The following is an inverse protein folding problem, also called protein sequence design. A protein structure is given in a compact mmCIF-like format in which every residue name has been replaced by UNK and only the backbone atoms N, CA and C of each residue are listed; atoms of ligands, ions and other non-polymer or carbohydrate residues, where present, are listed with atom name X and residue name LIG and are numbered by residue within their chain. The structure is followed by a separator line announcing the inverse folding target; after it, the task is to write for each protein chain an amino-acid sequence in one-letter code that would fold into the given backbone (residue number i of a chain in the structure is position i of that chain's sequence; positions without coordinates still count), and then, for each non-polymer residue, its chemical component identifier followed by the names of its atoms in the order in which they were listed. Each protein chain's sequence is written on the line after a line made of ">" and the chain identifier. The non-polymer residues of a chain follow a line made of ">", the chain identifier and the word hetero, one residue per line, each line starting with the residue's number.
data_IF_344940911331
#
_entry.id   IF_344940911331
#
_cell.length_a   1.000
_cell.length_b   1.000
_cell.length_c   1.000
_cell.angle_alpha   90.00
_cell.angle_beta   90.00
_cell.angle_gamma   90.00
#
_symmetry.space_group_name_H-M   'P 1'
#
loop_
_entity.id
_entity.type
_entity.pdbx_description
1 polymer ?
#
# COMPACT_ATOMS: atom_id res chain seq x y z
N UNK A 1 10.76 8.88 2.85
CA UNK A 1 10.22 8.85 1.37
C UNK A 1 8.74 9.43 1.93
N UNK A 2 8.44 10.65 1.22
CA UNK A 2 6.88 11.18 1.69
C UNK A 2 5.90 10.41 0.60
N UNK A 3 4.66 10.27 0.86
CA UNK A 3 3.73 9.98 0.02
C UNK A 3 2.14 10.55 -0.12
N UNK A 4 2.44 10.59 -1.05
CA UNK A 4 0.89 11.57 -1.60
C UNK A 4 -0.02 11.25 -0.66
N UNK A 5 -0.43 10.33 -0.41
CA UNK A 5 -1.06 9.53 0.48
C UNK A 5 -1.04 9.14 2.06
N UNK A 6 -1.59 9.77 3.03
CA UNK A 6 -1.08 8.77 3.94
C UNK A 6 -1.76 7.75 4.41
N UNK A 7 -2.64 6.65 3.12
CA UNK A 7 -2.83 5.81 3.55
C UNK A 7 -1.79 5.01 2.38
N UNK A 8 -1.03 5.37 1.45
CA UNK A 8 0.14 5.10 0.96
C UNK A 8 1.57 4.53 1.87
N UNK A 9 1.47 5.46 3.24
CA UNK A 9 2.94 5.52 3.91
C UNK A 9 2.30 4.65 5.00
N UNK A 10 0.60 3.96 5.40
CA UNK A 10 0.59 3.46 6.22
C UNK A 10 0.60 1.49 5.67
N UNK A 11 0.25 1.93 4.61
CA UNK A 11 0.15 0.63 3.34
C UNK A 11 2.02 0.04 3.10
N UNK A 12 2.45 1.08 3.10
CA UNK A 12 3.79 1.00 2.82
C UNK A 12 4.39 0.32 4.44
N UNK A 13 3.97 1.14 5.67
CA UNK A 13 4.81 0.80 6.94
C UNK A 13 4.58 -0.76 7.12
N UNK A 14 3.09 -1.15 6.89
CA UNK A 14 2.33 -2.06 6.94
C UNK A 14 3.39 -3.56 6.23
N UNK A 15 3.20 -3.64 4.93
CA UNK A 15 3.90 -4.40 3.96
C UNK A 15 5.44 -4.47 4.40
N UNK A 16 6.34 -3.63 5.33
CA UNK A 16 7.38 -3.89 5.53
C UNK A 16 7.72 -4.45 6.74
N UNK A 17 7.07 -4.35 7.41
CA UNK A 17 6.90 -5.21 8.63
C UNK A 17 6.15 -6.68 8.60
N UNK A 18 5.04 -6.81 7.98
CA UNK A 18 4.47 -8.37 7.71
C UNK A 18 3.80 -8.76 5.98
N UNK A 19 3.93 -9.47 5.74
CA UNK A 19 3.53 -9.96 4.45
C UNK A 19 2.17 -10.30 4.94
N UNK A 20 1.26 -9.10 4.21
CA UNK A 20 -0.39 -9.44 4.28
C UNK A 20 -1.08 -10.00 3.51
N UNK A 21 -2.15 -11.16 3.41
CA UNK A 21 -3.14 -10.74 2.20
C UNK A 21 -4.02 -9.32 2.07
N UNK A 22 -4.48 -9.28 1.01
CA UNK A 22 -5.01 -7.70 0.60
C UNK A 22 -6.65 -7.68 0.73
N UNK A 23 -7.19 -8.96 1.46
CA UNK A 23 -8.48 -8.80 2.42
C UNK A 23 -8.37 -8.54 3.63
N UNK A 24 -6.71 -8.71 4.27
CA UNK A 24 -6.61 -8.49 5.63
C UNK A 24 -6.02 -6.79 5.29
N UNK A 25 -4.99 -6.48 4.52
CA UNK A 25 -4.83 -5.17 4.50
C UNK A 25 -6.11 -3.86 3.98
N UNK A 26 -7.39 -4.52 3.39
CA UNK A 26 -8.65 -4.08 3.44
C UNK A 26 -9.08 -3.33 4.63
N UNK A 27 -9.41 -4.55 5.15
CA UNK A 27 -9.92 -4.25 6.81
C UNK A 27 -9.24 -3.62 7.60
N UNK A 28 -7.71 -3.86 7.64
CA UNK A 28 -6.89 -2.77 8.44
C UNK A 28 -7.01 -1.62 8.20
N UNK A 29 -7.22 -1.35 7.14
CA UNK A 29 -7.24 -0.08 6.25
C UNK A 29 -8.85 0.74 6.13
N UNK A 30 -9.57 -0.02 6.26
CA UNK A 30 -11.28 0.27 6.47
C UNK A 30 -11.36 0.54 5.09
N UNK A 31 -11.21 0.17 3.72
CA UNK A 31 -10.80 0.40 2.79
C UNK A 31 -11.44 -0.84 1.84
N UNK A 32 -11.62 -0.58 0.13
CA UNK A 32 -11.90 -1.90 -0.59
C UNK A 32 -11.15 -2.64 -0.69
N UNK A 33 -10.56 -4.13 -1.19
CA UNK A 33 -9.89 -4.73 -1.69
C UNK A 33 -9.53 -4.01 -2.77
N UNK A 34 -9.96 -3.45 -3.62
CA UNK A 34 -10.34 -2.60 -5.25
C UNK A 34 -9.13 -1.70 -4.48
N UNK A 35 -9.56 -0.59 -3.68
CA UNK A 35 -8.42 0.09 -3.46
C UNK A 35 -7.07 0.19 -2.76
N UNK A 36 -7.08 -1.16 -2.40
CA UNK A 36 -5.93 -2.08 -1.93
C UNK A 36 -4.73 -2.34 -3.01
N UNK A 37 -5.41 -3.16 -3.95
CA UNK A 37 -4.94 -3.38 -5.18
C UNK A 37 -4.32 -1.88 -6.09
N UNK A 38 -5.33 -0.55 -6.06
CA UNK A 38 -4.75 0.43 -6.16
C UNK A 38 -3.69 0.97 -5.83
N UNK A 39 -3.36 0.88 -4.75
CA UNK A 39 -2.06 1.27 -3.49
C UNK A 39 -1.11 0.71 -3.42
N UNK A 40 -1.46 -0.67 -3.97
CA UNK A 40 0.05 -1.33 -4.17
C UNK A 40 0.29 -0.98 -5.53
N UNK A 41 -0.64 -1.04 -6.53
CA UNK A 41 -0.03 -0.83 -7.98
C UNK A 41 0.59 0.82 -7.94
N UNK A 42 0.74 1.79 -7.07
CA UNK A 42 0.88 2.80 -6.86
C UNK A 42 2.15 2.97 -6.31
N UNK A 43 2.75 1.89 -5.35
CA UNK A 43 3.80 1.66 -4.56
C UNK A 43 4.68 1.10 -5.48
N UNK A 44 4.36 -0.06 -6.25
CA UNK A 44 4.77 -0.68 -7.18
C UNK A 44 5.75 0.10 -8.41
N UNK A 45 4.91 1.16 -9.31
CA UNK A 45 5.04 2.09 -9.75
C UNK A 45 6.25 2.85 -9.37
N UNK A 46 5.73 3.47 -7.96
CA UNK A 46 7.08 4.37 -7.55
C UNK A 46 8.63 3.12 -7.52
N UNK A 47 8.41 2.90 -7.37
CA UNK A 47 9.53 1.44 -6.87
C UNK A 47 10.27 1.63 -8.17
N UNK A 48 9.56 1.20 -9.05
CA UNK A 48 9.97 1.17 -10.50
C UNK A 48 10.74 2.59 -11.39
N UNK A 49 10.75 3.43 -10.50
CA UNK A 49 11.23 4.76 -11.38
C UNK A 49 12.68 5.18 -10.35
N UNK A 50 13.30 3.92 -9.88
CA UNK A 50 14.80 4.46 -9.65
C UNK A 50 15.26 4.40 -11.02
N UNK A 51 16.16 4.84 -11.24
CA UNK A 51 17.17 4.85 -12.35
C UNK A 51 18.68 3.73 -11.54
#
# INVERSE_FOLDING_TARGET
>A
MRFPNQRLAQLFAMLQNETLPQDELAQRLSVSTRTVRADIAALKARGRSSP
#
